data_IF_865137085835
#
_entry.id   IF_865137085835
#
_cell.length_a   1.000
_cell.length_b   1.000
_cell.length_c   1.000
_cell.angle_alpha   90.00
_cell.angle_beta   90.00
_cell.angle_gamma   90.00
#
_symmetry.space_group_name_H-M   'P 1'
#
loop_
_entity.id
_entity.type
_entity.pdbx_description
1 polymer ?
#
# COMPACT_ATOMS: atom_id res chain seq x y z
N UNK A 1 4.78 28.65 -11.36
CA UNK A 1 4.45 27.24 -10.96
C UNK A 1 5.50 26.13 -11.24
N UNK A 2 5.96 25.33 -10.25
CA UNK A 2 6.90 24.13 -10.71
C UNK A 2 6.35 23.21 -11.57
N UNK A 3 6.95 23.02 -12.35
CA UNK A 3 6.97 22.06 -13.40
C UNK A 3 6.21 20.23 -12.80
N UNK A 4 4.95 20.02 -13.28
CA UNK A 4 4.90 18.56 -12.86
C UNK A 4 5.02 17.79 -13.96
N UNK A 5 5.98 17.19 -14.07
CA UNK A 5 5.90 16.03 -15.33
C UNK A 5 4.77 14.92 -14.89
N UNK A 6 4.37 14.88 -15.97
CA UNK A 6 3.08 14.03 -16.00
C UNK A 6 3.50 13.05 -17.03
N UNK A 7 3.96 12.01 -16.60
CA UNK A 7 4.48 10.59 -16.78
C UNK A 7 3.11 9.93 -17.25
N UNK A 8 2.61 9.57 -18.78
CA UNK A 8 1.81 9.24 -19.59
C UNK A 8 2.26 7.30 -19.37
N UNK A 9 2.15 6.31 -18.56
CA UNK A 9 3.00 5.07 -18.77
C UNK A 9 2.01 4.48 -20.36
N UNK A 10 1.88 5.03 -20.66
CA UNK A 10 1.13 3.72 -22.18
C UNK A 10 -0.43 3.29 -21.93
N UNK A 11 -1.04 2.42 -22.59
CA UNK A 11 -2.12 1.27 -22.89
C UNK A 11 -1.51 0.44 -22.06
N UNK A 12 -1.51 0.44 -20.85
CA UNK A 12 -1.32 -0.69 -19.54
C UNK A 12 -2.41 -1.31 -19.81
N UNK A 13 -2.36 -2.81 -19.70
CA UNK A 13 -3.19 -3.95 -20.10
C UNK A 13 -3.91 -3.59 -18.31
N UNK A 14 -5.14 -3.26 -18.53
CA UNK A 14 -5.54 -2.99 -16.65
C UNK A 14 -4.47 -3.68 -15.31
N UNK A 15 -3.90 -3.43 -14.76
CA UNK A 15 -2.67 -3.85 -13.95
C UNK A 15 -3.81 -3.75 -12.76
N UNK A 16 -3.41 -4.17 -11.58
CA UNK A 16 -3.53 -3.41 -10.15
C UNK A 16 -3.28 -1.99 -10.50
N UNK A 17 -4.54 -1.38 -9.25
CA UNK A 17 -4.73 -0.24 -8.90
C UNK A 17 -4.73 0.19 -7.84
N UNK A 18 -3.88 1.17 -7.21
CA UNK A 18 -4.63 1.67 -5.99
C UNK A 18 -4.53 2.79 -5.46
N UNK A 19 -5.85 3.09 -5.40
CA UNK A 19 -6.71 4.71 -4.96
C UNK A 19 -6.52 5.25 -3.73
N UNK A 20 -6.39 4.61 -2.59
CA UNK A 20 -6.67 4.67 -1.40
C UNK A 20 -6.56 3.69 -0.40
N UNK A 21 -5.98 4.16 0.90
CA UNK A 21 -5.69 3.13 2.18
C UNK A 21 -6.04 3.98 3.20
N UNK A 22 -7.39 3.27 3.82
CA UNK A 22 -7.49 3.48 4.98
C UNK A 22 -7.28 2.73 6.57
N UNK A 23 -6.80 3.47 7.76
CA UNK A 23 -6.54 2.67 8.55
C UNK A 23 -8.18 2.75 9.65
N UNK A 24 -8.25 1.60 9.72
CA UNK A 24 -9.51 1.39 10.84
C UNK A 24 -9.26 1.83 12.18
N UNK A 25 -8.55 2.20 13.07
CA UNK A 25 -7.84 2.36 14.18
C UNK A 25 -7.65 3.54 14.29
N UNK A 26 -7.19 4.56 13.23
CA UNK A 26 -6.56 5.65 13.30
C UNK A 26 -8.25 6.90 12.64
N UNK A 27 -8.71 5.90 11.30
CA UNK A 27 -9.29 6.46 10.48
C UNK A 27 -8.54 7.19 9.60
N UNK A 28 -7.13 7.07 9.61
CA UNK A 28 -5.95 7.83 8.64
C UNK A 28 -6.01 7.33 7.23
N UNK A 29 -6.19 8.54 6.33
CA UNK A 29 -6.29 7.96 4.69
C UNK A 29 -4.79 8.14 4.45
N UNK A 30 -4.55 7.25 3.44
CA UNK A 30 -2.98 7.37 2.83
C UNK A 30 -2.04 8.32 3.49
N UNK A 31 -1.99 8.04 4.99
CA UNK A 31 -0.92 8.62 5.86
C UNK A 31 -0.50 7.17 6.83
N UNK A 32 -1.41 7.15 7.62
CA UNK A 32 -0.83 6.52 8.49
C UNK A 32 -1.25 4.96 8.62
N UNK A 33 -0.71 4.18 9.10
CA UNK A 33 -1.04 2.24 9.26
C UNK A 33 -1.36 1.62 10.63
N UNK A 34 -1.85 0.98 11.35
CA UNK A 34 -1.74 0.37 12.48
C UNK A 34 -1.42 -0.90 12.90
N UNK A 35 -0.01 -1.70 12.87
CA UNK A 35 0.38 -2.81 12.88
C UNK A 35 -0.73 -3.73 13.32
N UNK A 36 -1.33 -4.69 13.34
CA UNK A 36 -2.21 -5.63 14.13
C UNK A 36 -3.50 -5.27 13.71
N UNK A 37 -3.81 -4.30 13.35
CA UNK A 37 -5.05 -3.58 12.94
C UNK A 37 -5.59 -3.87 10.84
N UNK A 38 -6.73 -4.24 11.19
CA UNK A 38 -6.85 -3.96 9.83
C UNK A 38 -7.22 -2.32 8.72
N UNK A 39 -6.63 -2.86 7.44
CA UNK A 39 -6.69 -1.44 7.13
C UNK A 39 -8.03 -1.97 5.13
N UNK A 40 -8.44 -1.08 5.12
CA UNK A 40 -9.45 -1.09 3.51
C UNK A 40 -8.47 -0.39 2.58
N UNK A 41 -8.29 -1.04 1.63
CA UNK A 41 -7.84 -0.77 0.35
C UNK A 41 -8.46 -0.77 -0.95
N UNK A 42 -8.85 0.32 -1.34
CA UNK A 42 -9.53 1.14 -2.52
C UNK A 42 -9.24 1.00 -3.96
N UNK A 43 -9.50 0.37 -4.97
CA UNK A 43 -9.09 0.52 -6.46
C UNK A 43 -9.58 -0.43 -7.37
N UNK A 44 -8.89 -0.83 -8.23
CA UNK A 44 -9.26 -2.01 -9.71
C UNK A 44 -8.19 -2.69 -9.57
N UNK A 45 -8.65 -3.92 -10.21
CA UNK A 45 -7.74 -5.17 -10.43
C UNK A 45 -6.86 -5.33 -9.28
N UNK A 46 -6.97 -5.37 -8.19
CA UNK A 46 -5.84 -5.55 -7.02
C UNK A 46 -6.02 -6.96 -6.22
N UNK A 47 -7.26 -8.20 -6.76
CA UNK A 47 -7.26 -8.92 -6.10
C UNK A 47 -6.07 -9.85 -6.07
N UNK A 48 -5.50 -10.28 -5.29
CA UNK A 48 -4.68 -11.17 -4.73
C UNK A 48 -4.69 -12.65 -4.92
N UNK A 49 -4.40 -13.03 -6.10
CA UNK A 49 -4.40 -14.07 -6.66
C UNK A 49 -3.36 -14.81 -7.90
N UNK A 50 -2.81 -16.03 -7.38
CA UNK A 50 -2.00 -16.26 -8.59
C UNK A 50 -0.96 -17.83 -7.87
N UNK A 51 0.01 -18.37 -8.70
CA UNK A 51 0.32 -19.69 -8.14
C UNK A 51 2.06 -19.52 -7.94
N UNK A 52 2.16 -17.97 -8.64
CA UNK A 52 4.06 -17.53 -8.59
C UNK A 52 4.29 -16.98 -6.92
N UNK A 53 5.52 -16.95 -6.53
CA UNK A 53 5.90 -17.18 -4.92
C UNK A 53 5.67 -15.60 -5.19
N UNK A 54 5.52 -14.50 -5.71
CA UNK A 54 5.52 -13.48 -5.80
C UNK A 54 4.25 -12.51 -5.64
N UNK A 55 3.53 -13.84 -5.78
CA UNK A 55 1.92 -13.24 -5.44
C UNK A 55 1.53 -12.98 -4.12
N UNK A 56 0.99 -11.75 -3.31
CA UNK A 56 1.10 -11.12 -2.48
C UNK A 56 0.87 -9.75 -2.59
N UNK A 57 0.63 -9.10 -0.96
CA UNK A 57 0.86 -7.50 -0.93
C UNK A 57 1.74 -7.58 0.22
N UNK A 58 2.24 -6.34 0.45
CA UNK A 58 3.24 -6.33 0.50
C UNK A 58 3.95 -4.99 1.51
N UNK A 59 4.20 -4.75 2.58
CA UNK A 59 4.79 -3.25 3.06
C UNK A 59 6.63 -3.74 3.20
N UNK A 60 7.47 -2.63 2.34
CA UNK A 60 8.94 -2.42 2.45
C UNK A 60 9.42 -1.32 2.89
N UNK A 61 10.06 -1.67 3.97
CA UNK A 61 11.14 -0.45 4.36
C UNK A 61 11.68 0.88 3.38
N UNK A 62 10.93 1.57 3.60
CA UNK A 62 11.85 3.06 2.59
C UNK A 62 13.50 3.33 3.05
N UNK A 63 13.63 2.86 4.16
CA UNK A 63 14.86 3.05 4.93
C UNK A 63 16.08 1.73 4.42
N UNK A 64 15.45 0.63 3.57
CA UNK A 64 15.51 -0.29 3.08
C UNK A 64 15.72 -1.29 4.19
N UNK A 65 15.52 -2.68 3.88
CA UNK A 65 15.09 -3.63 5.03
C UNK A 65 14.39 -4.79 3.87
N UNK A 66 13.84 -5.82 4.76
CA UNK A 66 12.95 -6.99 4.16
C UNK A 66 11.25 -6.36 4.04
N UNK A 67 10.68 -6.60 2.77
CA UNK A 67 9.50 -6.83 2.56
C UNK A 67 8.72 -7.94 3.38
N UNK A 68 7.79 -7.34 4.27
CA UNK A 68 6.78 -7.86 4.81
C UNK A 68 5.45 -7.63 4.73
N UNK A 69 5.70 -9.71 4.01
CA UNK A 69 4.10 -10.18 3.38
C UNK A 69 2.83 -9.85 3.67
N UNK A 70 1.87 -9.76 4.09
CA UNK A 70 0.59 -9.88 4.54
C UNK A 70 -0.05 -11.14 4.38
N UNK A 71 -0.82 -11.90 5.29
CA UNK A 71 -0.94 -13.31 5.37
C UNK A 71 -2.37 -13.30 5.89
N UNK A 72 -3.18 -12.22 6.29
CA UNK A 72 -4.35 -12.18 6.61
C UNK A 72 -5.14 -11.38 5.62
N UNK A 73 -6.37 -12.16 4.83
CA UNK A 73 -6.97 -11.11 4.20
C UNK A 73 -8.39 -11.19 5.06
N UNK A 74 -8.98 -10.51 5.23
CA UNK A 74 -10.28 -10.39 5.44
C UNK A 74 -11.60 -10.31 4.38
N UNK A 75 -11.06 -9.42 3.44
CA UNK A 75 -12.24 -9.49 1.78
C UNK A 75 -11.03 -9.38 0.42
N UNK A 76 -11.29 -9.65 -0.19
CA UNK A 76 -10.11 -9.91 -1.37
C UNK A 76 -11.05 -9.95 -2.71
N UNK A 77 -11.41 -8.67 -3.17
CA UNK A 77 -12.24 -7.91 -4.35
C UNK A 77 -11.18 -7.07 -5.15
N UNK A 78 -11.50 -7.65 -6.66
CA UNK A 78 -10.68 -6.78 -7.43
C UNK A 78 -11.03 -4.95 -6.91
N UNK A 79 -11.87 -4.51 -6.54
CA UNK A 79 -12.02 -3.38 -6.10
C UNK A 79 -11.83 -2.81 -4.41
N UNK A 80 -11.80 -3.73 -3.46
CA UNK A 80 -11.57 -3.56 -2.33
C UNK A 80 -11.28 -4.81 -1.87
N UNK A 81 -9.90 -4.74 -0.99
CA UNK A 81 -9.38 -5.60 0.22
C UNK A 81 -9.37 -5.13 1.26
N UNK A 82 -9.54 -5.83 2.39
CA UNK A 82 -9.77 -5.97 3.77
C UNK A 82 -8.51 -6.63 4.73
N UNK A 83 -7.46 -6.34 4.22
CA UNK A 83 -5.86 -7.03 5.68
C UNK A 83 -5.97 -6.80 7.11
N UNK A 84 -5.57 -7.44 7.78
CA UNK A 84 -4.49 -7.12 8.51
C UNK A 84 -3.24 -7.05 8.10
N UNK A 85 -3.18 -5.95 8.72
CA UNK A 85 -1.10 -5.03 8.82
C UNK A 85 -0.38 -5.49 9.83
N UNK A 86 0.42 -6.11 8.77
CA UNK A 86 1.65 -7.36 9.64
C UNK A 86 2.28 -6.95 10.90
N UNK A 87 3.38 -7.55 11.53
CA UNK A 87 3.90 -6.88 12.56
C UNK A 87 4.93 -5.58 11.83
N UNK A 88 4.61 -4.62 12.47
CA UNK A 88 6.33 -3.45 10.91
C UNK A 88 6.26 -2.71 12.47
N UNK A 89 7.53 -2.68 12.53
CA UNK A 89 8.23 -1.18 13.74
C UNK A 89 7.84 -0.19 13.51
N UNK A 90 8.32 1.15 14.10
CA UNK A 90 8.06 2.59 13.95
C UNK A 90 8.75 2.72 12.20
N UNK A 91 8.32 3.56 11.51
CA UNK A 91 8.83 4.14 10.38
C UNK A 91 8.03 4.24 9.24
N UNK A 92 8.54 4.16 7.98
CA UNK A 92 7.68 5.03 6.51
C UNK A 92 8.30 3.57 5.81
N UNK A 93 7.20 3.33 5.05
CA UNK A 93 6.98 2.26 4.19
C UNK A 93 6.27 2.51 2.61
N UNK A 94 6.73 1.94 2.25
CA UNK A 94 5.85 1.32 0.54
C UNK A 94 5.47 0.18 0.43
N UNK A 95 3.77 0.45 0.28
CA UNK A 95 2.92 -0.78 0.01
C UNK A 95 2.83 -0.98 -1.54
N UNK A 96 2.82 -2.73 -1.45
CA UNK A 96 2.39 -2.65 -3.35
C UNK A 96 2.03 -4.17 -3.42
N UNK A 97 1.51 -4.16 -4.62
CA UNK A 97 0.40 -5.18 -4.81
C UNK A 97 1.05 -6.56 -5.80
N UNK A 98 1.43 -7.52 -5.75
CA UNK A 98 1.86 -8.78 -6.58
C UNK A 98 0.28 -9.69 -6.95
N UNK A 99 0.08 -9.47 -8.35
CA UNK A 99 -1.30 -10.58 -8.42
C UNK A 99 -1.14 -11.14 -10.10
N UNK A 100 -1.94 -12.52 -10.42
CA UNK A 100 -2.00 -12.65 -11.15
C UNK A 100 -3.88 -12.95 -11.78
N UNK A 101 -4.22 -11.82 -10.95
CA UNK A 101 -5.44 -11.71 -11.19
C UNK A 101 -6.07 -11.20 -12.91
N UNK A 102 -6.54 -12.13 -14.02
CA UNK A 102 -6.94 -11.51 -15.13
C UNK A 102 -8.56 -10.52 -15.07
N UNK A 103 -8.58 -10.45 -16.33
CA UNK A 103 -9.88 -9.05 -16.86
C UNK A 103 -11.02 -10.73 -16.75
N UNK A 104 -11.20 -11.92 -17.38
CA UNK A 104 -11.88 -13.15 -16.77
C UNK A 104 -11.53 -13.21 -15.21
N UNK A 105 -12.60 -14.58 -14.80
CA UNK A 105 -11.91 -14.90 -13.61
C UNK A 105 -10.99 -16.01 -13.56
N UNK A 106 -10.09 -16.00 -14.68
CA UNK A 106 -8.81 -16.47 -15.02
C UNK A 106 -7.55 -15.93 -14.31
N UNK A 107 -6.47 -16.61 -14.27
CA UNK A 107 -5.10 -16.43 -13.66
C UNK A 107 -4.08 -15.44 -15.01
N UNK A 108 -3.50 -14.94 -15.36
CA UNK A 108 -2.50 -14.37 -16.14
C UNK A 108 -1.06 -15.31 -15.77
N UNK A 109 -0.24 -15.56 -16.63
CA UNK A 109 0.59 -16.12 -16.82
C UNK A 109 1.66 -15.48 -15.80
N UNK A 110 2.46 -13.94 -16.34
CA UNK A 110 2.99 -13.01 -15.88
C UNK A 110 2.60 -12.71 -14.43
N UNK A 111 3.25 -12.41 -13.31
CA UNK A 111 2.78 -11.46 -12.19
C UNK A 111 2.37 -10.07 -12.70
N UNK A 112 1.79 -8.86 -12.57
CA UNK A 112 1.64 -7.97 -12.52
C UNK A 112 1.89 -6.98 -11.16
N UNK A 113 2.33 -6.24 -10.39
CA UNK A 113 2.59 -5.72 -9.66
C UNK A 113 2.40 -3.57 -9.46
N UNK A 114 2.02 -3.72 -8.79
CA UNK A 114 1.91 -2.03 -8.63
C UNK A 114 2.41 -1.67 -6.92
N UNK A 115 2.92 -0.59 -7.31
CA UNK A 115 3.04 0.10 -5.81
C UNK A 115 2.46 1.36 -5.81
N UNK A 116 2.07 1.43 -4.45
CA UNK A 116 0.88 2.70 -3.94
C UNK A 116 1.62 3.88 -4.24
N UNK A 117 1.00 5.09 -4.49
CA UNK A 117 2.22 6.23 -4.95
C UNK A 117 2.22 6.69 -3.72
N UNK A 118 2.03 6.80 -2.30
CA UNK A 118 2.06 7.35 -1.28
C UNK A 118 2.80 6.61 -0.36
N UNK A 119 3.67 6.92 0.85
CA UNK A 119 3.94 6.44 1.40
C UNK A 119 3.73 6.07 3.39
N UNK A 120 3.46 5.10 3.69
CA UNK A 120 2.86 4.98 4.68
C UNK A 120 3.52 4.95 6.24
N UNK A 121 2.96 5.71 7.14
CA UNK A 121 3.53 5.44 8.36
C UNK A 121 3.30 4.53 8.88
N UNK A 122 4.10 4.24 10.21
CA UNK A 122 3.82 3.17 11.04
C UNK A 122 4.40 3.95 12.46
N UNK A 123 3.85 4.31 13.11
CA UNK A 123 4.15 4.77 14.77
C UNK A 123 3.65 6.39 14.78
N UNK A 124 4.20 7.35 15.72
CA UNK A 124 4.18 8.31 16.03
C UNK A 124 4.12 9.27 15.18
N UNK A 125 3.55 10.32 14.65
CA UNK A 125 4.25 11.80 13.68
C UNK A 125 5.42 12.24 14.69
N UNK A 126 6.66 12.42 14.07
CA UNK A 126 7.65 12.89 14.96
C UNK A 126 7.22 14.34 14.78
N UNK A 127 7.07 14.70 16.05
CA UNK A 127 6.96 16.36 16.88
C UNK A 127 7.87 16.67 16.29
N UNK A 128 7.69 17.82 15.34
CA UNK A 128 8.21 18.76 14.79
C UNK A 128 8.83 19.71 16.07
N UNK A 129 10.20 19.73 16.08
CA UNK A 129 10.72 20.48 17.22
C UNK A 129 9.75 22.09 17.24
N UNK A 130 9.90 22.64 18.63
CA UNK A 130 9.08 23.46 18.81
C UNK A 130 10.11 25.03 18.18
N UNK A 131 9.19 25.19 17.79
CA UNK A 131 9.65 27.28 17.44
C UNK A 131 8.40 28.05 18.35
N UNK A 132 8.59 27.82 19.79
CA UNK A 132 8.21 28.87 20.89
C UNK A 132 9.49 29.91 21.00
N UNK A 133 9.54 31.33 20.45
CA UNK A 133 10.29 31.70 20.97
C UNK A 133 10.63 32.37 22.39
N UNK A 134 11.45 31.30 23.06
CA UNK A 134 12.01 31.80 24.74
C UNK A 134 11.57 33.71 24.58
N UNK A 135 11.24 34.18 25.59
CA UNK A 135 11.01 35.50 25.49
C UNK A 135 11.99 35.64 26.83
N UNK A 136 12.84 36.28 26.82
CA UNK A 136 13.50 36.28 28.50
C UNK A 136 13.71 38.02 28.53
#
# INVERSE_FOLDING_TARGET
>A
LKKIKVENRGLASLGPVINKVTDSTTLSENDEITPGAPITIEGKNMRVIGEDASVGLFFTPTAGGEAKKVSLFVQNDPSKIICVVPALSNGTYTMSITTQAGSTNRTVKTPRSCTFPVTLRVGPKESGGGDRPEIE
#
